data_IF_110988979742
#
_entry.id   IF_110988979742
#
_cell.length_a   1.000
_cell.length_b   1.000
_cell.length_c   1.000
_cell.angle_alpha   90.00
_cell.angle_beta   90.00
_cell.angle_gamma   90.00
#
_symmetry.space_group_name_H-M   'P 1'
#
loop_
_entity.id
_entity.type
_entity.pdbx_description
1 polymer ?
#
# COMPACT_ATOMS: atom_id res chain seq x y z
N UNK A 1 24.47 -10.46 25.81
CA UNK A 1 24.02 -9.91 23.85
C UNK A 1 22.60 -10.36 23.91
N UNK A 2 22.09 -9.82 23.20
CA UNK A 2 20.51 -9.77 23.09
C UNK A 2 20.52 -9.81 21.09
N UNK A 3 19.52 -10.53 20.55
CA UNK A 3 19.21 -10.41 19.36
C UNK A 3 17.76 -9.93 19.34
N UNK A 4 17.48 -8.80 18.18
CA UNK A 4 16.43 -8.11 17.56
C UNK A 4 15.95 -8.77 16.65
N UNK A 5 15.39 -9.10 16.28
CA UNK A 5 15.14 -8.92 14.81
C UNK A 5 14.19 -8.24 14.40
N UNK A 6 14.09 -7.85 13.18
CA UNK A 6 12.90 -6.33 12.71
C UNK A 6 11.82 -7.52 11.94
N UNK A 7 10.65 -7.58 11.89
CA UNK A 7 10.09 -8.21 10.88
C UNK A 7 8.47 -7.13 10.73
N UNK A 8 8.01 -7.03 10.13
CA UNK A 8 6.45 -6.45 10.27
C UNK A 8 4.95 -7.19 10.87
N UNK A 9 4.34 -5.92 11.07
CA UNK A 9 2.63 -6.26 11.82
C UNK A 9 2.16 -7.41 11.09
N UNK A 10 2.66 -7.14 9.70
CA UNK A 10 1.60 -7.68 7.96
C UNK A 10 2.43 -8.78 7.69
N UNK A 11 3.13 -9.80 8.69
CA UNK A 11 3.68 -11.03 8.77
C UNK A 11 3.04 -12.25 8.50
N UNK A 12 1.71 -11.94 8.51
CA UNK A 12 0.73 -13.30 8.87
C UNK A 12 -0.94 -12.28 8.22
N UNK A 13 -0.63 -12.30 6.85
CA UNK A 13 -1.94 -11.32 6.38
C UNK A 13 -3.42 -11.92 6.92
N UNK A 14 -2.97 -13.67 6.48
CA UNK A 14 -4.28 -14.48 6.69
C UNK A 14 -5.13 -14.63 8.19
N UNK A 15 -4.41 -14.00 9.14
CA UNK A 15 -5.28 -14.01 10.55
C UNK A 15 -6.26 -12.81 11.04
N UNK A 16 -7.33 -12.75 11.83
CA UNK A 16 -7.90 -12.16 11.74
C UNK A 16 -7.60 -10.88 13.14
N UNK A 17 -6.45 -11.60 13.80
CA UNK A 17 -5.82 -10.66 14.32
C UNK A 17 -4.40 -11.45 15.29
N UNK A 18 -3.47 -10.16 15.11
CA UNK A 18 -2.11 -10.70 15.16
C UNK A 18 -1.43 -10.49 16.36
N UNK A 19 -1.23 -11.42 17.10
CA UNK A 19 -0.76 -11.40 19.00
C UNK A 19 0.48 -11.23 18.89
N UNK A 20 1.03 -10.91 19.50
CA UNK A 20 2.33 -10.90 20.60
C UNK A 20 3.22 -12.63 20.75
N UNK A 21 3.18 -13.24 19.89
CA UNK A 21 3.48 -14.73 19.64
C UNK A 21 4.43 -15.45 18.53
N UNK A 22 5.20 -15.69 18.33
CA UNK A 22 5.41 -16.30 17.36
C UNK A 22 4.28 -17.25 16.60
N UNK A 23 4.48 -17.35 15.38
CA UNK A 23 3.33 -17.88 14.46
C UNK A 23 4.06 -19.22 13.68
N UNK A 24 4.09 -20.49 13.06
CA UNK A 24 4.62 -21.12 12.59
C UNK A 24 4.83 -20.78 10.44
N UNK A 25 5.56 -20.47 10.12
CA UNK A 25 5.70 -20.29 8.74
C UNK A 25 5.38 -21.30 8.14
N UNK A 26 4.53 -21.12 6.79
CA UNK A 26 3.76 -21.76 6.00
C UNK A 26 4.42 -22.58 5.31
N UNK A 27 6.43 -22.59 5.22
CA UNK A 27 6.76 -23.46 5.10
C UNK A 27 7.93 -23.60 6.30
N UNK A 28 8.95 -24.55 6.18
CA UNK A 28 10.16 -24.86 7.41
C UNK A 28 11.25 -24.26 6.43
N UNK A 29 12.18 -23.29 7.03
CA UNK A 29 12.95 -22.49 6.29
C UNK A 29 14.13 -23.18 6.13
N UNK A 30 14.04 -24.53 7.03
CA UNK A 30 14.97 -25.22 6.46
C UNK A 30 14.86 -25.87 4.78
N UNK A 31 13.84 -26.00 4.62
CA UNK A 31 12.95 -26.83 3.45
C UNK A 31 13.51 -25.57 2.50
N UNK A 32 12.87 -24.56 2.92
CA UNK A 32 13.17 -23.59 1.70
C UNK A 32 14.31 -23.37 1.36
N UNK A 33 15.49 -22.90 2.63
CA UNK A 33 16.79 -22.94 1.93
C UNK A 33 17.56 -24.03 1.17
N UNK A 34 16.68 -25.51 1.52
CA UNK A 34 17.70 -26.46 1.18
C UNK A 34 17.04 -26.62 -0.65
N UNK A 35 15.74 -26.06 -0.66
CA UNK A 35 15.42 -26.06 -2.00
C UNK A 35 15.98 -25.10 -2.96
N UNK A 36 16.65 -24.25 -2.38
CA UNK A 36 17.22 -23.14 -2.81
C UNK A 36 19.06 -23.54 -3.10
N UNK A 37 19.20 -24.03 -1.90
CA UNK A 37 20.90 -25.18 -1.85
C UNK A 37 21.01 -25.77 -2.86
N UNK A 38 19.74 -27.03 -2.79
CA UNK A 38 19.98 -28.26 -3.52
C UNK A 38 20.65 -27.97 -5.46
N UNK A 39 20.73 -26.34 -5.83
CA UNK A 39 20.94 -26.23 -7.23
C UNK A 39 23.21 -25.96 -6.90
N UNK A 40 23.77 -27.26 -7.45
CA UNK A 40 24.84 -27.26 -6.70
C UNK A 40 25.63 -26.66 -8.19
N UNK A 41 27.33 -26.30 -7.91
CA UNK A 41 27.71 -25.35 -8.39
C UNK A 41 28.05 -26.24 -9.89
N UNK A 42 28.34 -27.38 -9.88
CA UNK A 42 29.01 -28.65 -10.72
C UNK A 42 27.53 -28.28 -12.02
N UNK A 43 26.39 -27.93 -12.09
CA UNK A 43 25.81 -27.95 -13.20
C UNK A 43 25.77 -26.14 -13.60
N UNK A 44 25.97 -25.09 -12.98
CA UNK A 44 26.17 -24.13 -13.36
C UNK A 44 28.03 -23.95 -14.02
N UNK A 45 28.66 -24.62 -13.56
CA UNK A 45 30.11 -24.40 -14.46
C UNK A 45 29.82 -24.90 -15.71
N UNK A 46 28.97 -26.26 -15.81
CA UNK A 46 28.41 -26.59 -17.19
C UNK A 46 27.88 -26.02 -18.24
N UNK A 47 26.84 -24.77 -17.57
CA UNK A 47 26.19 -24.35 -18.55
C UNK A 47 26.51 -22.48 -18.81
N UNK A 48 27.66 -22.41 -17.85
CA UNK A 48 28.42 -20.94 -18.32
C UNK A 48 28.34 -20.99 -19.58
N UNK A 49 29.12 -21.81 -20.50
CA UNK A 49 29.79 -21.28 -21.79
C UNK A 49 28.37 -21.31 -22.81
N UNK A 50 27.56 -21.82 -22.34
CA UNK A 50 26.41 -21.84 -23.42
C UNK A 50 25.37 -20.58 -23.21
N UNK A 51 25.29 -19.45 -22.11
CA UNK A 51 24.33 -18.10 -21.94
C UNK A 51 25.39 -17.30 -22.30
N UNK A 52 26.59 -17.27 -22.59
CA UNK A 52 27.51 -15.71 -23.15
C UNK A 52 28.66 -15.97 -24.58
N UNK A 53 28.10 -15.76 -25.35
CA UNK A 53 29.19 -15.94 -26.41
C UNK A 53 30.04 -14.91 -26.63
N UNK A 54 30.69 -14.41 -25.42
CA UNK A 54 31.69 -13.08 -25.00
C UNK A 54 32.51 -13.66 -23.74
N UNK A 55 33.96 -13.68 -24.05
CA UNK A 55 34.69 -13.86 -23.18
C UNK A 55 35.04 -12.65 -21.84
N UNK A 56 35.78 -13.20 -20.49
CA UNK A 56 35.60 -13.09 -19.19
C UNK A 56 36.09 -11.61 -18.82
N UNK A 57 35.82 -10.91 -17.75
CA UNK A 57 36.75 -10.13 -16.73
C UNK A 57 36.70 -10.55 -15.19
N UNK A 58 37.28 -11.09 -14.95
CA UNK A 58 37.53 -11.86 -14.02
C UNK A 58 37.03 -10.86 -12.20
N UNK A 59 35.77 -11.20 -11.86
CA UNK A 59 35.19 -10.88 -10.20
C UNK A 59 34.46 -12.58 -9.66
N UNK A 60 35.21 -12.64 -8.72
CA UNK A 60 34.80 -14.01 -8.17
C UNK A 60 33.44 -13.21 -7.38
N UNK A 61 32.43 -13.85 -7.64
CA UNK A 61 31.19 -13.46 -7.13
C UNK A 61 31.23 -14.50 -6.17
N UNK A 62 31.37 -14.46 -4.85
CA UNK A 62 31.20 -15.13 -4.22
C UNK A 62 29.65 -14.52 -2.84
N UNK A 63 28.66 -14.92 -2.98
CA UNK A 63 27.60 -14.65 -1.69
C UNK A 63 25.93 -15.33 -2.76
N UNK A 64 25.70 -15.30 -3.66
CA UNK A 64 24.70 -15.18 -4.38
C UNK A 64 23.56 -16.92 -4.85
N UNK A 65 23.79 -17.69 -4.30
CA UNK A 65 23.02 -18.71 -4.96
C UNK A 65 21.35 -18.98 -5.12
N UNK A 66 20.94 -17.68 -4.23
CA UNK A 66 19.37 -17.59 -3.93
C UNK A 66 19.51 -16.43 -5.50
N UNK A 67 20.05 -15.58 -5.46
CA UNK A 67 20.24 -14.52 -6.81
C UNK A 67 20.48 -15.12 -8.38
N UNK A 68 21.04 -16.15 -7.98
CA UNK A 68 21.30 -17.47 -9.33
C UNK A 68 20.08 -17.81 -9.47
N UNK A 69 19.24 -18.37 -8.79
CA UNK A 69 18.08 -19.36 -9.15
C UNK A 69 16.78 -18.38 -9.84
N UNK A 70 17.06 -17.21 -9.40
CA UNK A 70 15.58 -15.91 -9.97
C UNK A 70 16.87 -15.78 -11.04
N UNK A 71 17.51 -15.90 -11.66
CA UNK A 71 18.13 -15.87 -13.08
C UNK A 71 18.30 -17.25 -13.68
N UNK A 72 18.16 -18.71 -13.04
CA UNK A 72 17.87 -19.58 -14.30
C UNK A 72 16.50 -19.50 -14.56
N UNK A 73 15.12 -19.13 -13.83
CA UNK A 73 14.28 -19.46 -14.18
C UNK A 73 13.58 -18.18 -14.86
N UNK A 74 12.75 -18.14 -16.46
CA UNK A 74 12.68 -17.41 -16.56
C UNK A 74 11.33 -16.66 -16.12
N UNK A 75 11.14 -15.33 -16.34
CA UNK A 75 9.61 -14.46 -15.90
C UNK A 75 8.34 -15.16 -15.87
N UNK A 76 8.19 -15.74 -16.48
CA UNK A 76 6.86 -16.68 -16.46
C UNK A 76 7.19 -17.67 -15.68
N UNK A 77 7.83 -18.55 -15.85
CA UNK A 77 8.26 -19.70 -14.21
C UNK A 77 8.30 -19.07 -13.36
N UNK A 78 8.67 -18.28 -12.90
CA UNK A 78 8.84 -16.99 -11.71
C UNK A 78 7.36 -17.05 -11.62
N UNK A 79 6.66 -15.96 -12.18
CA UNK A 79 5.57 -16.00 -11.78
C UNK A 79 4.44 -16.75 -12.04
N UNK A 80 4.70 -18.00 -12.40
CA UNK A 80 3.55 -19.22 -12.52
C UNK A 80 4.29 -20.14 -10.85
N UNK A 81 5.54 -19.99 -10.60
CA UNK A 81 5.82 -20.37 -8.88
C UNK A 81 5.43 -19.19 -8.06
N UNK A 82 5.48 -18.24 -8.17
CA UNK A 82 5.67 -17.05 -7.03
C UNK A 82 3.99 -17.32 -6.17
N UNK A 83 2.82 -17.46 -6.61
CA UNK A 83 1.86 -17.91 -6.38
C UNK A 83 1.42 -18.97 -5.40
N UNK A 84 2.57 -19.81 -5.50
CA UNK A 84 2.13 -21.15 -5.12
C UNK A 84 2.97 -20.91 -3.82
N UNK A 85 4.26 -20.32 -4.05
CA UNK A 85 5.00 -20.86 -3.17
C UNK A 85 4.53 -19.66 -1.48
N UNK A 86 4.17 -18.72 -1.89
CA UNK A 86 3.87 -17.47 -1.11
C UNK A 86 2.47 -17.81 -0.29
N UNK A 87 2.10 -18.48 -1.16
CA UNK A 87 0.38 -18.96 -0.62
C UNK A 87 -0.51 -17.96 -0.26
N UNK A 88 -0.68 -17.71 1.21
CA UNK A 88 -1.84 -17.20 1.33
C UNK A 88 -1.19 -15.48 1.31
N UNK A 89 0.37 -15.37 1.98
CA UNK A 89 0.80 -13.95 1.59
C UNK A 89 0.59 -13.16 0.43
N UNK A 90 0.42 -11.62 0.75
CA UNK A 90 -0.37 -10.91 -0.18
C UNK A 90 1.41 -10.52 -1.21
N UNK A 91 2.15 -10.71 -0.55
CA UNK A 91 3.76 -10.76 -1.78
C UNK A 91 4.79 -11.46 -0.94
N UNK A 92 5.42 -11.32 -1.46
CA UNK A 92 6.94 -11.96 -1.19
C UNK A 92 7.74 -11.01 0.11
N UNK A 93 7.26 -9.95 0.08
CA UNK A 93 7.98 -9.20 1.56
C UNK A 93 7.24 -9.94 2.92
N UNK A 94 5.83 -9.89 3.16
CA UNK A 94 5.29 -10.69 4.21
C UNK A 94 5.63 -12.19 4.30
N UNK A 95 5.67 -12.69 3.56
CA UNK A 95 6.12 -13.98 3.30
C UNK A 95 7.97 -14.16 3.89
N UNK A 96 8.91 -13.78 3.69
CA UNK A 96 9.78 -13.76 4.26
C UNK A 96 10.33 -13.41 5.29
N UNK A 97 8.90 -12.22 5.92
CA UNK A 97 9.20 -12.15 7.16
C UNK A 97 8.82 -13.66 7.97
N UNK A 98 7.64 -13.59 7.27
CA UNK A 98 6.95 -14.91 8.09
C UNK A 98 8.14 -15.99 8.03
N UNK A 99 8.60 -16.49 7.30
CA UNK A 99 9.40 -17.53 6.91
C UNK A 99 10.95 -17.07 8.11
N UNK A 100 11.28 -15.95 8.08
CA UNK A 100 12.16 -15.37 8.82
C UNK A 100 12.11 -15.33 10.23
N UNK A 101 10.96 -14.90 10.45
CA UNK A 101 10.64 -15.09 11.98
C UNK A 101 10.65 -17.06 12.93
N UNK A 102 10.19 -17.17 11.55
CA UNK A 102 10.28 -19.16 12.43
C UNK A 102 12.01 -19.42 12.60
N UNK A 103 12.63 -19.40 11.43
CA UNK A 103 13.82 -19.13 11.70
C UNK A 103 14.48 -19.07 12.80
N UNK A 104 14.37 -17.59 13.26
CA UNK A 104 15.02 -17.05 14.22
C UNK A 104 14.59 -17.90 15.37
N UNK A 105 13.29 -17.88 15.41
CA UNK A 105 12.57 -18.37 16.33
C UNK A 105 13.23 -20.24 16.75
N UNK A 106 13.90 -20.68 16.11
CA UNK A 106 14.60 -21.68 16.37
C UNK A 106 15.69 -21.98 17.01
N UNK A 107 15.74 -20.69 17.24
CA UNK A 107 17.35 -19.94 17.83
C UNK A 107 17.44 -19.17 19.10
N UNK A 108 15.83 -19.41 19.88
CA UNK A 108 15.88 -18.79 20.90
C UNK A 108 16.15 -19.60 22.08
N UNK A 109 16.35 -20.71 22.16
CA UNK A 109 17.12 -21.46 23.23
C UNK A 109 18.54 -21.46 23.59
N UNK A 110 19.29 -20.23 22.41
CA UNK A 110 20.13 -20.23 22.30
C UNK A 110 20.72 -19.16 22.57
N UNK A 111 20.42 -18.33 22.28
CA UNK A 111 20.43 -16.73 22.65
C UNK A 111 19.29 -15.81 23.10
N UNK A 112 19.43 -14.89 23.94
CA UNK A 112 18.34 -14.04 24.23
C UNK A 112 17.49 -13.51 22.56
N UNK A 113 16.33 -13.40 22.55
CA UNK A 113 15.78 -12.88 20.92
C UNK A 113 14.58 -12.23 21.26
N UNK A 114 14.36 -11.26 20.24
CA UNK A 114 13.03 -10.57 20.76
C UNK A 114 12.84 -10.44 18.95
N UNK A 115 11.36 -10.47 18.55
CA UNK A 115 11.14 -9.86 16.93
C UNK A 115 10.26 -8.56 17.28
N UNK A 116 10.34 -7.96 16.87
CA UNK A 116 9.75 -6.69 16.71
C UNK A 116 9.15 -6.32 15.25
N UNK A 117 7.40 -6.19 15.51
CA UNK A 117 6.79 -6.20 14.05
C UNK A 117 6.60 -4.60 13.96
N UNK A 118 6.67 -3.33 13.65
CA UNK A 118 6.38 -2.86 13.11
C UNK A 118 5.17 -2.41 11.99
N UNK A 119 4.07 -1.74 12.32
CA UNK A 119 3.00 -1.10 11.63
C UNK A 119 3.14 -0.10 10.23
N UNK A 120 2.69 0.16 9.54
CA UNK A 120 3.23 0.94 8.47
C UNK A 120 4.05 1.97 8.99
N UNK A 121 5.65 2.35 8.68
CA UNK A 121 6.48 3.18 8.51
C UNK A 121 6.08 4.43 7.91
N UNK A 122 6.07 5.71 9.16
CA UNK A 122 5.77 6.88 7.99
C UNK A 122 7.11 7.88 8.52
N UNK A 123 7.04 8.91 8.76
CA UNK A 123 7.66 9.94 8.56
C UNK A 123 8.36 10.24 9.96
N UNK A 124 9.44 11.00 10.58
CA UNK A 124 9.49 10.86 11.70
C UNK A 124 8.32 11.96 12.80
N UNK A 125 8.13 11.72 13.51
CA UNK A 125 7.46 12.52 14.83
C UNK A 125 7.85 13.81 15.32
N UNK A 126 9.05 13.65 15.86
CA UNK A 126 9.96 14.60 16.98
C UNK A 126 11.46 14.65 16.46
N UNK A 127 11.73 13.54 16.72
CA UNK A 127 13.86 13.49 16.50
C UNK A 127 14.01 12.57 15.16
N UNK A 128 15.13 12.64 14.57
CA UNK A 128 16.11 14.40 14.82
C UNK A 128 15.63 15.20 14.68
N UNK A 129 14.34 15.09 12.98
CA UNK A 129 14.34 15.76 12.27
C UNK A 129 12.62 15.59 11.73
N UNK A 130 11.42 16.53 12.62
CA UNK A 130 10.50 16.09 12.00
C UNK A 130 9.50 16.57 10.64
N UNK A 131 8.78 15.23 9.91
CA UNK A 131 8.29 15.25 9.05
C UNK A 131 9.39 14.80 7.72
N UNK A 132 10.74 14.06 8.16
CA UNK A 132 11.69 13.28 7.55
C UNK A 132 11.33 12.46 7.14
N UNK A 133 11.73 12.04 5.39
CA UNK A 133 11.13 10.80 5.10
C UNK A 133 12.47 10.64 3.77
N UNK A 134 12.77 9.81 3.37
CA UNK A 134 13.49 9.31 2.30
C UNK A 134 13.72 8.30 0.99
N UNK A 135 12.23 8.10 1.28
CA UNK A 135 11.81 7.10 0.24
C UNK A 135 10.27 7.44 -0.36
N UNK A 136 9.61 6.70 -1.12
CA UNK A 136 8.43 6.63 -1.61
C UNK A 136 7.36 5.71 -1.65
N UNK A 137 7.91 4.57 -0.35
CA UNK A 137 7.03 3.32 0.10
C UNK A 137 6.06 3.77 0.38
N UNK A 138 4.93 2.81 0.15
CA UNK A 138 3.56 2.77 0.89
C UNK A 138 2.68 4.25 0.84
N UNK A 139 2.67 4.90 2.08
CA UNK A 139 2.07 5.81 2.23
C UNK A 139 2.40 7.28 1.78
N UNK A 140 4.18 7.17 1.86
CA UNK A 140 4.63 8.08 1.16
C UNK A 140 4.49 8.35 0.01
N UNK A 141 4.50 7.56 -1.26
CA UNK A 141 4.48 7.31 -2.55
C UNK A 141 3.23 8.03 -3.00
N UNK A 142 2.01 7.36 -2.20
CA UNK A 142 0.56 7.33 -2.43
C UNK A 142 0.38 9.22 -1.55
N UNK A 143 0.94 9.57 -1.16
CA UNK A 143 0.53 11.21 -0.83
C UNK A 143 1.27 11.96 -2.10
N UNK A 144 2.57 11.54 -1.96
CA UNK A 144 3.26 12.17 -3.26
C UNK A 144 2.49 11.83 -4.65
N UNK A 145 1.97 10.85 -4.99
CA UNK A 145 0.77 10.66 -6.29
C UNK A 145 -0.23 11.14 -6.81
N UNK A 146 -0.88 11.56 -5.30
CA UNK A 146 -1.61 12.20 -5.55
C UNK A 146 -1.54 13.67 -5.32
N UNK A 147 -0.78 13.95 -4.86
CA UNK A 147 -0.23 15.21 -4.55
C UNK A 147 0.10 16.17 -5.64
N UNK A 148 0.91 15.21 -6.52
CA UNK A 148 1.02 15.45 -8.45
C UNK A 148 -0.48 15.35 -9.25
N UNK A 149 -1.46 15.03 -8.29
CA UNK A 149 -2.19 14.81 -9.35
C UNK A 149 -2.32 13.58 -10.34
N UNK A 150 -1.49 12.61 -10.02
CA UNK A 150 -1.27 11.29 -11.58
C UNK A 150 -2.29 10.12 -10.56
N UNK A 151 -2.47 10.30 -9.05
CA UNK A 151 -3.21 9.16 -8.35
C UNK A 151 -4.76 9.91 -8.04
N UNK A 152 -5.79 9.49 -8.85
CA UNK A 152 -7.20 10.39 -8.72
C UNK A 152 -8.03 9.50 -7.93
N UNK A 153 -8.05 7.79 -8.03
CA UNK A 153 -8.53 6.83 -7.77
C UNK A 153 -7.74 5.69 -6.45
N UNK A 154 -8.50 5.01 -5.92
CA UNK A 154 -7.86 4.44 -5.00
C UNK A 154 -8.60 3.28 -4.00
N UNK A 155 -8.40 2.06 -4.26
CA UNK A 155 -9.55 0.95 -3.73
C UNK A 155 -9.11 0.90 -2.35
N UNK A 156 -10.07 1.45 -1.40
CA UNK A 156 -9.58 1.94 0.14
C UNK A 156 -11.13 1.99 0.29
N UNK A 157 -11.25 0.55 1.43
CA UNK A 157 -12.70 0.99 2.66
C UNK A 157 -12.39 2.20 3.48
N UNK A 158 -12.97 3.61 3.51
CA UNK A 158 -12.80 4.64 4.30
C UNK A 158 -13.27 3.94 5.52
N UNK A 159 -13.38 3.48 6.12
CA UNK A 159 -14.14 2.74 7.50
C UNK A 159 -12.86 1.58 8.23
N UNK A 160 -12.23 1.53 7.95
CA UNK A 160 -11.60 0.28 8.08
C UNK A 160 -9.94 1.55 8.84
N UNK A 161 -9.22 1.16 10.11
CA UNK A 161 -8.36 1.23 11.02
C UNK A 161 -7.14 1.41 9.72
N UNK A 162 -6.40 2.61 9.75
CA UNK A 162 -4.87 2.57 9.50
C UNK A 162 -4.18 2.97 10.89
N UNK A 163 -2.83 1.76 10.86
CA UNK A 163 -2.34 1.53 11.62
C UNK A 163 -0.60 1.84 11.34
N UNK A 164 -0.03 2.88 11.12
CA UNK A 164 0.98 3.76 10.81
C UNK A 164 1.70 4.73 11.78
N UNK A 165 3.13 3.88 12.01
CA UNK A 165 3.64 4.45 12.90
C UNK A 165 4.80 5.52 12.48
N UNK A 166 5.15 6.61 13.02
CA UNK A 166 6.11 7.16 12.89
C UNK A 166 7.53 6.18 13.55
N UNK A 167 8.92 6.86 12.30
CA UNK A 167 9.90 5.77 12.04
C UNK A 167 10.82 5.98 13.54
N UNK A 168 10.67 7.39 14.44
CA UNK A 168 11.06 7.51 15.51
C UNK A 168 10.57 6.81 16.71
N UNK A 169 9.48 6.33 16.54
CA UNK A 169 8.92 5.42 17.20
C UNK A 169 9.40 4.41 17.33
N UNK A 170 9.56 3.88 16.39
CA UNK A 170 9.59 2.19 15.83
C UNK A 170 11.16 2.31 16.21
N UNK A 171 11.98 3.32 16.07
CA UNK A 171 13.49 3.11 16.31
C UNK A 171 13.79 2.81 18.12
N UNK A 172 13.13 4.32 18.25
CA UNK A 172 12.90 3.91 20.21
C UNK A 172 12.57 2.71 20.52
N UNK A 173 11.26 2.18 20.01
CA UNK A 173 10.36 0.92 20.49
C UNK A 173 11.24 -0.37 20.33
N UNK A 174 12.23 -0.34 19.30
CA UNK A 174 13.36 -1.75 18.92
C UNK A 174 14.56 -1.25 19.86
N UNK A 175 14.85 -0.18 19.97
CA UNK A 175 15.61 -0.08 21.59
C UNK A 175 15.37 -0.36 22.66
N UNK A 176 14.32 0.11 23.36
CA UNK A 176 13.65 -0.70 24.34
C UNK A 176 13.52 -2.48 24.40
N UNK A 177 12.75 -2.79 23.31
CA UNK A 177 12.97 -4.00 22.95
C UNK A 177 14.45 -5.04 23.53
N UNK A 178 15.24 -4.11 22.77
CA UNK A 178 16.63 -5.00 22.97
C UNK A 178 16.95 -4.50 24.38
N UNK A 179 16.77 -3.89 25.20
CA UNK A 179 16.87 -3.64 26.24
C UNK A 179 16.60 -4.46 27.18
N UNK A 180 15.25 -4.49 27.21
CA UNK A 180 14.00 -5.56 27.82
C UNK A 180 15.00 -6.86 27.50
N UNK A 181 15.13 -7.44 26.24
CA UNK A 181 15.56 -8.81 25.77
C UNK A 181 16.71 -9.18 26.55
N UNK A 182 18.10 -7.77 26.15
CA UNK A 182 19.49 -8.25 26.77
C UNK A 182 19.03 -8.21 28.56
N UNK A 183 18.02 -7.52 29.42
CA UNK A 183 17.49 -7.88 30.92
C UNK A 183 17.04 -9.25 31.19
N UNK A 184 16.37 -9.53 30.71
CA UNK A 184 15.57 -10.75 30.83
C UNK A 184 15.77 -11.99 30.53
N UNK A 185 16.88 -11.61 29.40
CA UNK A 185 17.59 -13.37 28.73
C UNK A 185 16.39 -13.87 28.54
N UNK A 186 15.44 -13.57 28.09
CA UNK A 186 14.36 -14.98 28.27
C UNK A 186 14.97 -16.03 27.60
N UNK A 187 14.45 -16.72 27.50
CA UNK A 187 14.57 -18.30 27.15
C UNK A 187 13.51 -18.99 25.49
N UNK A 188 12.87 -17.84 26.03
CA UNK A 188 11.98 -18.21 24.44
C UNK A 188 11.90 -17.24 23.71
N UNK A 189 11.60 -17.27 22.64
CA UNK A 189 11.38 -15.37 21.69
C UNK A 189 10.48 -15.27 22.13
N UNK A 190 10.54 -13.43 22.25
CA UNK A 190 10.14 -12.69 22.73
C UNK A 190 9.38 -11.42 21.40
N UNK A 191 7.98 -11.39 21.56
CA UNK A 191 7.45 -10.99 20.49
C UNK A 191 6.59 -9.30 20.55
N UNK A 192 6.99 -8.02 20.02
CA UNK A 192 6.42 -7.26 20.26
C UNK A 192 5.75 -6.55 19.07
N UNK A 193 4.37 -6.19 19.02
CA UNK A 193 4.22 -5.70 18.13
C UNK A 193 3.95 -3.86 17.83
N UNK A 194 4.82 -3.19 17.24
CA UNK A 194 4.88 -1.74 17.84
C UNK A 194 4.15 -1.31 16.52
N UNK A 195 2.80 -1.04 16.89
CA UNK A 195 1.41 -0.93 16.69
C UNK A 195 0.78 0.48 17.46
N UNK A 196 -0.14 0.78 16.54
CA UNK A 196 -1.45 2.17 16.88
C UNK A 196 -2.69 1.36 17.73
N UNK A 197 -2.60 0.39 17.32
CA UNK A 197 -3.78 -0.49 17.76
C UNK A 197 -4.10 -0.19 19.25
N UNK A 198 -5.49 -0.04 19.58
CA UNK A 198 -6.15 0.51 20.79
C UNK A 198 -5.03 1.74 21.53
N UNK A 199 -4.21 2.55 20.80
CA UNK A 199 -4.19 3.40 21.17
C UNK A 199 -4.42 4.65 20.65
N UNK A 200 -4.26 4.99 19.15
CA UNK A 200 -5.21 5.92 18.27
C UNK A 200 -5.49 5.18 17.22
N UNK A 201 -7.29 5.20 17.50
CA UNK A 201 -8.24 5.27 16.40
C UNK A 201 -8.16 6.99 14.71
N UNK A 202 -7.92 5.97 14.33
CA UNK A 202 -7.37 6.46 12.89
C UNK A 202 -8.04 5.61 11.56
N UNK A 203 -9.18 6.29 10.88
CA UNK A 203 -9.55 5.90 9.70
C UNK A 203 -9.03 6.06 8.72
N UNK A 204 -9.05 5.19 7.39
CA UNK A 204 -8.29 5.41 6.13
C UNK A 204 -8.90 6.85 5.55
N UNK A 205 -10.59 6.98 5.57
CA UNK A 205 -11.01 8.20 5.22
C UNK A 205 -10.09 9.19 5.69
N UNK A 206 -10.25 9.59 6.77
CA UNK A 206 -9.73 10.59 7.72
C UNK A 206 -8.31 11.02 7.82
N UNK A 207 -7.12 9.84 7.11
CA UNK A 207 -5.70 10.45 6.85
C UNK A 207 -5.71 10.52 5.62
N UNK A 208 -6.36 10.20 4.72
CA UNK A 208 -6.67 10.24 3.20
C UNK A 208 -7.12 11.69 2.84
N UNK A 209 -8.39 12.28 3.66
CA UNK A 209 -8.81 13.27 3.72
C UNK A 209 -7.66 14.55 4.27
N UNK A 210 -7.70 13.84 5.81
CA UNK A 210 -6.57 15.31 6.67
C UNK A 210 -5.09 15.26 4.91
N UNK A 211 -4.37 13.94 4.37
CA UNK A 211 -3.22 14.43 3.63
C UNK A 211 -4.01 15.52 2.56
N UNK A 212 -5.07 15.23 2.11
CA UNK A 212 -5.59 16.14 1.04
C UNK A 212 -5.39 17.74 1.55
N UNK A 213 -5.88 17.91 2.97
CA UNK A 213 -6.38 18.93 3.04
C UNK A 213 -4.39 19.76 2.70
N UNK A 214 -3.62 18.75 3.62
CA UNK A 214 -2.38 19.33 3.68
C UNK A 214 -1.68 19.82 2.98
N UNK A 215 -1.98 18.68 1.28
CA UNK A 215 -1.09 18.86 0.23
C UNK A 215 -1.76 19.85 -0.60
N UNK A 216 -2.97 20.56 -0.46
CA UNK A 216 -3.64 21.53 -1.09
C UNK A 216 -2.86 23.16 -0.18
N UNK A 217 -2.49 22.77 0.83
CA UNK A 217 -2.48 24.21 1.63
C UNK A 217 -0.65 24.01 1.21
N UNK A 218 0.44 23.05 1.12
CA UNK A 218 1.67 23.06 0.80
C UNK A 218 1.97 21.91 -0.57
N UNK A 219 1.28 22.56 -1.80
CA UNK A 219 1.37 21.92 -2.83
C UNK A 219 2.37 21.81 -4.00
N UNK A 220 2.39 20.77 -4.26
CA UNK A 220 3.88 20.61 -5.29
C UNK A 220 4.21 21.63 -6.43
N UNK A 221 5.50 22.33 -6.75
CA UNK A 221 5.68 22.95 -7.72
C UNK A 221 5.68 21.90 -9.72
N UNK A 222 6.35 20.99 -9.26
CA UNK A 222 6.23 19.74 -10.09
C UNK A 222 5.07 18.85 -10.32
N UNK A 223 3.33 19.21 -10.43
CA UNK A 223 2.47 18.90 -10.03
C UNK A 223 1.84 18.50 -11.47
N UNK A 224 1.40 17.17 -12.20
CA UNK A 224 0.90 17.48 -13.45
C UNK A 224 -0.39 17.70 -13.76
N UNK A 225 -1.21 17.65 -12.68
CA UNK A 225 -2.81 18.21 -12.35
C UNK A 225 -3.60 18.68 -11.38
N UNK A 226 -4.14 19.41 -11.10
CA UNK A 226 -5.05 19.50 -9.38
C UNK A 226 -5.07 18.26 -8.30
N UNK A 227 -4.74 18.73 -7.31
CA UNK A 227 -5.04 17.50 -5.98
C UNK A 227 -5.99 17.44 -5.97
N UNK A 228 -6.82 15.70 -6.26
CA UNK A 228 -8.18 15.54 -6.42
C UNK A 228 -8.30 14.24 -5.92
N UNK A 229 -9.49 13.44 -6.66
CA UNK A 229 -9.74 12.22 -6.42
C UNK A 229 -10.53 11.54 -5.33
N UNK A 230 -10.45 10.47 -5.54
CA UNK A 230 -11.53 9.70 -4.07
C UNK A 230 -11.15 8.64 -4.10
N UNK A 231 -11.53 8.19 -2.87
CA UNK A 231 -11.62 7.02 -2.82
C UNK A 231 -12.48 5.98 -3.11
N UNK A 232 -12.84 4.35 -2.82
CA UNK A 232 -13.31 3.76 -3.73
C UNK A 232 -13.84 2.89 -2.72
N UNK A 233 -14.76 2.20 -2.40
CA UNK A 233 -14.88 1.05 -1.66
C UNK A 233 -15.06 0.18 -2.74
N UNK A 234 -15.80 0.12 -3.99
CA UNK A 234 -15.93 -1.11 -4.75
C UNK A 234 -14.74 -1.29 -5.67
N UNK A 235 -14.58 -2.58 -6.07
CA UNK A 235 -13.73 -2.68 -7.12
C UNK A 235 -13.96 -1.34 -8.36
N UNK A 236 -15.13 -2.08 -9.21
CA UNK A 236 -16.28 -1.99 -10.32
C UNK A 236 -15.86 -0.33 -10.35
N UNK A 237 -15.80 0.49 -9.18
CA UNK A 237 -16.49 2.22 -9.11
C UNK A 237 -14.69 2.81 -9.68
N UNK A 238 -13.83 2.04 -8.80
CA UNK A 238 -12.46 2.15 -9.06
C UNK A 238 -12.35 2.16 -10.18
N UNK A 239 -12.28 1.01 -10.96
CA UNK A 239 -11.77 0.77 -12.73
C UNK A 239 -12.25 1.52 -13.13
N UNK A 240 -13.77 1.78 -13.38
CA UNK A 240 -13.86 3.05 -14.17
C UNK A 240 -13.51 4.43 -13.79
N UNK A 241 -13.39 4.86 -12.72
CA UNK A 241 -12.44 5.83 -12.60
C UNK A 241 -11.36 6.07 -13.04
N UNK A 242 -10.84 4.89 -12.51
CA UNK A 242 -9.58 4.83 -13.42
C UNK A 242 -9.20 4.72 -14.56
N UNK A 243 -9.76 4.19 -15.89
CA UNK A 243 -10.38 4.90 -17.22
C UNK A 243 -10.68 6.57 -17.64
N UNK A 244 -11.49 6.92 -16.54
CA UNK A 244 -11.33 8.15 -17.24
C UNK A 244 -10.41 9.06 -16.85
N UNK A 245 -9.87 9.46 -15.35
CA UNK A 245 -9.18 10.29 -14.30
C UNK A 245 -7.55 9.94 -14.60
N UNK A 246 -7.08 8.39 -15.34
CA UNK A 246 -6.06 8.21 -15.39
C UNK A 246 -5.49 8.05 -16.66
N UNK A 247 -6.22 6.63 -17.52
CA UNK A 247 -5.87 6.18 -18.48
C UNK A 247 -6.50 7.38 -19.97
N UNK A 248 -7.49 7.68 -20.03
CA UNK A 248 -8.10 8.26 -20.86
C UNK A 248 -7.23 9.28 -20.89
N UNK A 249 -7.51 10.79 -20.03
CA UNK A 249 -6.63 11.72 -20.21
C UNK A 249 -4.67 10.93 -21.00
N UNK A 250 -4.59 10.12 -20.11
CA UNK A 250 -2.95 9.50 -20.67
C UNK A 250 -2.69 9.44 -22.02
N UNK A 251 -3.98 8.42 -22.62
CA UNK A 251 -3.86 8.49 -23.97
C UNK A 251 -4.33 9.69 -24.86
N UNK A 252 -5.37 10.05 -24.76
CA UNK A 252 -5.12 11.75 -25.03
C UNK A 252 -3.74 12.31 -25.58
N UNK A 253 -3.61 12.47 -24.28
CA UNK A 253 -1.91 13.47 -24.46
C UNK A 253 -0.91 12.39 -24.99
N UNK A 254 -0.42 11.32 -24.44
CA UNK A 254 0.03 10.66 -25.48
C UNK A 254 0.00 10.67 -27.05
N UNK A 255 -1.52 10.66 -27.44
CA UNK A 255 -1.84 10.80 -28.94
C UNK A 255 -1.56 12.10 -29.49
N UNK A 256 -1.52 13.23 -28.62
CA UNK A 256 -1.54 14.38 -29.02
C UNK A 256 0.19 14.87 -28.92
N UNK A 257 0.81 14.08 -28.39
CA UNK A 257 2.42 14.15 -27.97
C UNK A 257 3.11 12.80 -29.11
N UNK A 258 2.30 12.29 -29.93
CA UNK A 258 2.83 11.67 -30.62
C UNK A 258 4.44 12.19 -31.82
N UNK A 259 3.91 13.64 -32.17
CA UNK A 259 4.73 14.74 -32.67
C UNK A 259 6.20 15.04 -32.04
N UNK A 260 6.12 14.70 -30.70
CA UNK A 260 7.30 15.03 -29.61
C UNK A 260 7.56 13.81 -29.27
N UNK A 261 8.83 13.61 -29.09
CA UNK A 261 9.27 11.94 -28.84
C UNK A 261 9.45 12.06 -27.25
N UNK A 262 9.23 12.62 -26.46
CA UNK A 262 8.68 12.91 -24.89
C UNK A 262 8.06 11.92 -24.22
N UNK A 263 8.33 11.06 -22.93
CA UNK A 263 8.01 9.80 -22.18
C UNK A 263 6.15 9.89 -22.06
N UNK A 264 5.94 8.59 -22.75
CA UNK A 264 4.90 8.27 -23.01
C UNK A 264 4.09 8.16 -21.20
N UNK A 265 3.23 9.24 -20.79
CA UNK A 265 2.21 8.76 -19.41
C UNK A 265 1.41 7.60 -19.28
N UNK A 266 0.87 6.89 -20.44
CA UNK A 266 0.48 5.00 -20.19
C UNK A 266 1.33 4.90 -19.19
N UNK A 267 2.75 4.62 -19.66
CA UNK A 267 3.78 3.75 -19.24
C UNK A 267 3.65 4.27 -17.69
N UNK A 268 3.78 5.75 -17.44
CA UNK A 268 3.88 6.37 -16.14
C UNK A 268 2.27 5.68 -14.93
N UNK A 269 1.14 5.93 -15.91
CA UNK A 269 0.11 5.04 -15.55
C UNK A 269 -0.15 3.61 -15.07
N UNK A 270 0.85 3.32 -15.81
CA UNK A 270 0.99 1.24 -15.53
C UNK A 270 2.18 1.19 -14.27
N UNK A 271 2.54 1.85 -14.25
CA UNK A 271 3.49 1.68 -12.89
C UNK A 271 2.79 2.24 -11.66
N UNK A 272 1.95 3.03 -11.72
CA UNK A 272 1.24 3.90 -10.98
C UNK A 272 -0.25 3.02 -10.16
N UNK A 273 -0.49 2.11 -11.45
CA UNK A 273 -1.42 0.94 -11.37
C UNK A 273 -1.21 -0.11 -10.69
N UNK A 274 0.31 -0.35 -10.70
CA UNK A 274 0.84 -1.36 -10.32
C UNK A 274 1.14 -1.63 -8.84
N UNK A 275 1.98 -0.12 -9.10
CA UNK A 275 1.98 0.24 -6.95
C UNK A 275 1.06 0.45 -6.15
N UNK A 276 -0.11 0.79 -6.72
CA UNK A 276 -1.74 1.33 -5.65
C UNK A 276 -1.97 -0.42 -5.57
N UNK A 277 -2.17 -1.47 -6.52
CA UNK A 277 -2.26 -2.66 -6.73
C UNK A 277 -2.09 -3.77 -5.50
N UNK A 278 -0.54 -3.59 -5.14
CA UNK A 278 0.25 -4.18 -4.50
C UNK A 278 -0.63 -3.39 -2.85
N UNK A 279 -0.65 -2.17 -2.55
CA UNK A 279 -1.39 -1.66 -1.67
C UNK A 279 -2.61 -2.12 -1.30
N UNK A 280 -3.55 -2.33 -2.00
CA UNK A 280 -4.85 -2.66 -1.79
C UNK A 280 -5.12 -3.71 -1.22
N UNK A 281 -4.52 -4.80 -0.96
CA UNK A 281 -4.62 -5.77 0.33
C UNK A 281 -4.09 -5.26 1.81
N UNK A 282 -4.18 -4.01 1.54
CA UNK A 282 -3.33 -3.28 2.95
C UNK A 282 -4.57 -2.26 3.60
N UNK A 283 -5.35 -1.41 2.06
CA UNK A 283 -6.30 -1.00 2.70
C UNK A 283 -8.00 -1.33 2.68
N UNK A 284 -8.04 -2.82 2.00
CA UNK A 284 -9.02 -3.69 1.64
C UNK A 284 -9.73 -4.42 3.11
N UNK A 285 -8.92 -4.61 3.62
CA UNK A 285 -8.68 -5.50 4.64
C UNK A 285 -8.71 -5.11 6.78
N UNK A 286 -9.42 -4.53 7.42
CA UNK A 286 -9.15 -4.67 8.64
C UNK A 286 -8.33 -5.54 9.43
N UNK A 287 -7.53 -4.28 10.19
CA UNK A 287 -6.07 -5.03 10.97
C UNK A 287 -6.14 -5.12 12.34
N UNK A 288 -6.09 -6.41 13.55
CA UNK A 288 -6.12 -6.15 14.64
C UNK A 288 -4.84 -6.79 14.72
N UNK A 289 -4.19 -5.86 16.00
CA UNK A 289 -3.24 -6.28 16.63
C UNK A 289 -3.14 -6.43 18.06
N UNK A 290 -2.52 -7.05 18.87
CA UNK A 290 -2.61 -7.25 20.18
C UNK A 290 -1.02 -6.35 20.80
N UNK A 291 -1.13 -5.52 21.39
CA UNK A 291 0.25 -4.61 21.64
C UNK A 291 0.71 -4.71 23.00
N UNK A 292 0.10 -5.47 24.27
CA UNK A 292 0.50 -5.09 25.52
C UNK A 292 1.53 -5.09 25.75
N UNK A 293 2.58 -5.78 25.51
CA UNK A 293 3.80 -6.38 25.73
C UNK A 293 4.73 -5.07 25.39
N UNK A 294 4.27 -4.43 23.81
CA UNK A 294 5.11 -3.07 23.55
C UNK A 294 4.61 -1.74 24.33
N UNK A 295 3.75 -1.89 25.00
CA UNK A 295 3.09 -0.80 25.77
C UNK A 295 3.47 -0.87 27.01
N UNK A 296 3.94 -2.10 27.58
CA UNK A 296 4.21 -2.46 28.72
C UNK A 296 5.87 -2.01 28.93
N UNK A 297 6.66 -1.80 27.55
CA UNK A 297 8.17 -1.22 28.14
C UNK A 297 8.14 -0.48 28.54
N UNK A 298 7.65 0.95 28.61
CA UNK A 298 7.72 2.01 28.97
C UNK A 298 7.61 1.97 30.77
N UNK A 299 6.98 1.32 31.15
CA UNK A 299 7.47 0.80 32.51
C UNK A 299 8.35 0.52 33.42
N UNK A 300 9.36 -0.24 32.37
CA UNK A 300 10.55 -0.98 32.95
C UNK A 300 11.71 0.10 33.13
N UNK A 301 11.66 1.45 32.15
CA UNK A 301 12.70 2.48 32.06
C UNK A 301 12.32 3.52 32.96
N UNK A 302 13.31 4.47 33.49
CA UNK A 302 12.91 5.43 34.12
C UNK A 302 12.33 6.54 33.54
N UNK A 303 11.87 7.36 34.06
CA UNK A 303 10.92 8.97 33.78
C UNK A 303 12.02 9.81 32.69
N UNK A 304 12.85 9.71 32.94
CA UNK A 304 14.61 10.15 31.96
C UNK A 304 14.01 9.40 30.54
N UNK A 305 14.39 8.13 30.68
CA UNK A 305 14.73 7.43 29.76
C UNK A 305 13.83 7.24 29.07
N UNK A 306 12.13 7.62 29.40
CA UNK A 306 10.75 7.67 29.14
C UNK A 306 10.93 8.95 27.80
N UNK A 307 11.46 9.70 28.44
CA UNK A 307 11.40 11.35 27.46
C UNK A 307 12.47 11.17 26.55
N UNK A 308 13.78 10.43 26.72
CA UNK A 308 14.62 10.03 25.46
C UNK A 308 13.75 8.90 24.19
N UNK A 309 13.58 7.83 25.13
CA UNK A 309 12.94 6.69 24.24
C UNK A 309 11.94 6.25 24.21
N UNK A 310 10.90 7.84 23.91
CA UNK A 310 9.72 7.54 23.93
C UNK A 310 8.55 6.42 22.99
N UNK A 311 8.02 6.23 23.16
CA UNK A 311 7.16 5.21 22.51
C UNK A 311 5.21 5.33 22.55
N UNK A 312 4.99 6.55 23.44
CA UNK A 312 3.56 6.84 23.57
C UNK A 312 3.56 8.34 22.89
N UNK A 313 2.44 7.83 21.79
CA UNK A 313 2.11 8.35 20.69
C UNK A 313 1.06 9.20 21.29
N UNK A 314 0.15 9.19 22.01
CA UNK A 314 -1.05 9.88 22.18
C UNK A 314 -0.95 11.33 22.79
N UNK A 315 0.52 12.05 22.52
CA UNK A 315 0.50 13.36 22.63
C UNK A 315 0.57 13.77 21.03
N UNK A 316 0.76 13.25 19.97
CA UNK A 316 0.67 13.10 18.62
C UNK A 316 -0.52 14.41 18.30
N UNK A 317 -0.33 15.20 18.30
CA UNK A 317 -1.03 16.46 17.04
C UNK A 317 -1.11 16.07 15.93
N UNK A 318 -2.37 15.27 15.21
CA UNK A 318 -2.51 14.89 14.07
C UNK A 318 -2.71 15.50 13.16
N UNK A 319 -2.96 16.79 13.12
CA UNK A 319 -2.81 18.26 12.22
C UNK A 319 -1.27 18.57 12.30
N UNK A 320 -0.09 18.80 13.24
CA UNK A 320 1.04 19.36 12.80
C UNK A 320 1.86 17.78 12.10
N UNK A 321 1.66 16.82 12.90
CA UNK A 321 1.89 15.72 12.63
C UNK A 321 2.05 16.03 10.43
N UNK A 322 0.84 15.52 10.08
CA UNK A 322 0.40 16.00 8.63
C UNK A 322 1.02 16.90 8.13
N UNK A 323 1.09 18.03 8.41
CA UNK A 323 2.03 18.91 7.84
C UNK A 323 3.01 18.98 7.67
N UNK A 324 3.99 18.19 8.86
CA UNK A 324 5.38 18.00 8.73
C UNK A 324 5.88 17.07 7.73
N UNK A 325 4.89 16.16 7.52
CA UNK A 325 5.40 15.07 6.98
C UNK A 325 5.08 15.60 5.34
N UNK A 326 3.73 16.37 5.22
CA UNK A 326 3.91 16.71 3.89
C UNK A 326 4.80 17.65 2.97
N UNK A 327 5.36 18.59 4.15
CA UNK A 327 6.56 19.62 3.97
C UNK A 327 8.02 18.58 3.79
N UNK A 328 8.13 17.65 4.53
CA UNK A 328 9.07 16.56 4.41
C UNK A 328 9.03 16.14 3.50
N UNK A 329 7.73 15.66 3.17
CA UNK A 329 7.74 14.90 1.22
C UNK A 329 8.47 15.77 0.49
N UNK A 330 7.70 17.03 0.38
CA UNK A 330 7.89 17.94 -0.66
C UNK A 330 9.39 18.20 -0.78
N UNK A 331 10.48 18.53 0.63
CA UNK A 331 11.72 18.83 0.70
C UNK A 331 12.92 17.61 0.27
N UNK A 332 12.39 16.34 0.77
CA UNK A 332 13.22 15.45 1.09
C UNK A 332 13.10 14.21 -0.22
N UNK A 333 11.98 13.61 -0.32
CA UNK A 333 11.65 13.24 -1.63
C UNK A 333 11.41 14.18 -3.09
N UNK A 334 11.05 15.02 -2.93
CA UNK A 334 10.36 15.61 -4.29
C UNK A 334 11.75 17.06 -4.79
N UNK A 335 12.37 16.91 -3.40
CA UNK A 335 13.68 17.79 -3.76
C UNK A 335 13.41 19.44 -3.92
N UNK A 336 11.96 19.89 -3.32
CA UNK A 336 11.72 20.74 -4.19
C UNK A 336 12.45 21.85 -2.42
N UNK A 337 12.71 22.86 -2.77
CA UNK A 337 13.32 23.93 -1.75
C UNK A 337 12.22 25.04 -1.05
N UNK A 338 11.94 25.05 0.28
CA UNK A 338 10.86 25.46 0.94
C UNK A 338 10.15 27.08 0.48
N UNK A 339 11.62 27.81 0.17
CA UNK A 339 10.94 29.17 -0.86
C UNK A 339 10.41 29.26 -1.79
N UNK A 340 10.03 27.79 -2.53
CA UNK A 340 9.36 27.95 -3.86
C UNK A 340 7.68 27.93 -3.40
N UNK A 341 7.26 27.45 -2.31
CA UNK A 341 6.23 27.40 -1.62
C UNK A 341 4.82 28.67 -1.96
N UNK A 342 5.82 29.45 -2.56
CA UNK A 342 5.05 30.55 -2.95
C UNK A 342 4.61 30.53 -4.45
N UNK A 343 5.77 30.07 -5.21
CA UNK A 343 5.26 29.97 -6.49
C UNK A 343 4.38 28.48 -6.86
N UNK A 344 4.53 27.52 -6.02
CA UNK A 344 3.94 26.37 -5.96
C UNK A 344 2.08 26.30 -6.01
N UNK A 345 1.75 27.30 -4.81
CA UNK A 345 0.50 27.87 -4.56
C UNK A 345 0.22 28.81 -5.72
N UNK A 346 0.89 29.34 -6.27
CA UNK A 346 0.51 30.28 -7.91
C UNK A 346 -0.02 29.26 -8.88
N UNK A 347 1.11 28.22 -8.83
CA UNK A 347 0.57 27.88 -10.13
C UNK A 347 -0.57 26.67 -9.85
N UNK A 348 -0.60 26.04 -8.40
CA UNK A 348 -2.05 25.50 -7.76
C UNK A 348 -3.19 26.11 -8.23
N UNK A 349 -3.40 27.16 -8.12
CA UNK A 349 -4.06 28.08 -8.38
C UNK A 349 -4.77 27.92 -9.44
N UNK A 350 -3.81 28.13 -10.84
CA UNK A 350 -3.78 28.12 -12.16
C UNK A 350 -4.50 26.44 -12.33
N UNK A 351 -4.02 25.33 -11.73
CA UNK A 351 -4.04 23.87 -12.14
C UNK A 351 -5.58 24.02 -11.72
N UNK A 352 -6.36 24.44 -10.04
CA UNK A 352 -7.51 24.28 -10.05
C UNK A 352 -8.65 24.79 -10.77
N UNK A 353 -8.12 26.24 -11.47
CA UNK A 353 -9.04 26.73 -12.07
C UNK A 353 -9.17 25.89 -13.81
N UNK A 354 -8.08 25.29 -14.25
CA UNK A 354 -7.95 24.34 -15.36
C UNK A 354 -8.39 23.38 -14.91
N UNK A 355 -8.72 22.83 -13.84
CA UNK A 355 -9.53 21.52 -13.35
C UNK A 355 -10.95 21.64 -13.34
N UNK A 356 -11.68 22.56 -12.79
CA UNK A 356 -12.72 23.20 -12.65
C UNK A 356 -13.31 23.74 -13.93
N UNK A 357 -12.43 23.84 -15.37
CA UNK A 357 -12.84 24.28 -16.36
C UNK A 357 -13.43 23.00 -17.19
N UNK A 358 -11.80 22.06 -17.15
CA UNK A 358 -12.38 20.81 -17.53
C UNK A 358 -13.28 19.98 -17.52
N UNK A 359 -13.74 20.05 -15.54
CA UNK A 359 -15.12 19.10 -15.01
C UNK A 359 -16.39 20.18 -15.96
N UNK A 360 -16.40 21.03 -15.47
CA UNK A 360 -17.31 22.22 -16.32
C UNK A 360 -17.37 21.87 -17.87
N UNK A 361 -16.64 21.61 -18.56
CA UNK A 361 -16.71 21.37 -20.19
C UNK A 361 -16.90 19.84 -20.13
N UNK A 362 -16.17 18.75 -19.48
CA UNK A 362 -17.20 17.42 -19.82
C UNK A 362 -18.65 17.20 -19.11
N UNK A 363 -19.43 17.92 -18.02
CA UNK A 363 -20.28 18.00 -17.72
C UNK A 363 -21.04 18.68 -18.91
N UNK A 364 -20.77 19.56 -19.30
CA UNK A 364 -21.43 20.01 -20.31
C UNK A 364 -21.56 19.66 -22.06
N UNK A 365 -20.80 19.11 -22.07
CA UNK A 365 -20.74 17.82 -22.85
C UNK A 365 -21.48 16.62 -22.79
N UNK A 366 -21.39 16.01 -21.66
CA UNK A 366 -22.26 15.06 -21.32
C UNK A 366 -23.81 15.41 -21.20
N UNK A 367 -24.48 16.29 -20.84
CA UNK A 367 -25.71 16.95 -21.11
C UNK A 367 -25.77 17.49 -22.63
N UNK A 368 -25.03 17.78 -23.18
CA UNK A 368 -25.40 18.31 -24.40
C UNK A 368 -25.68 16.62 -24.96
N UNK A 369 -24.91 15.42 -24.83
CA UNK A 369 -24.83 14.17 -25.72
C UNK A 369 -26.17 13.71 -25.19
N UNK A 370 -26.78 13.68 -24.18
CA UNK A 370 -27.89 13.25 -23.55
C UNK A 370 -29.20 14.04 -23.81
N UNK A 371 -29.26 15.13 -23.96
CA UNK A 371 -30.10 15.67 -24.65
C UNK A 371 -30.27 15.68 -26.36
N UNK A 372 -29.20 15.46 -26.88
CA UNK A 372 -29.09 15.22 -28.33
C UNK A 372 -29.25 14.15 -28.49
N UNK A 373 -29.21 13.06 -28.06
CA UNK A 373 -29.58 11.52 -28.46
C UNK A 373 -30.84 11.18 -27.46
N UNK A 374 -31.48 12.25 -26.57
CA UNK A 374 -32.12 12.08 -25.69
C UNK A 374 -33.54 11.00 -26.94
N UNK A 375 -33.74 11.02 -27.81
CA UNK A 375 -34.76 10.52 -28.77
C UNK A 375 -34.00 8.65 -28.34
N UNK A 376 -33.17 8.47 -28.79
CA UNK A 376 -32.41 6.82 -28.69
C UNK A 376 -32.80 6.44 -27.20
N UNK A 377 -32.47 7.65 -26.25
CA UNK A 377 -32.88 6.87 -24.87
C UNK A 377 -33.90 6.91 -24.44
N UNK A 378 -35.32 7.78 -25.08
CA UNK A 378 -36.74 7.67 -25.34
C UNK A 378 -36.92 6.21 -25.25
N UNK A 379 -36.66 5.87 -26.66
CA UNK A 379 -37.23 5.06 -27.57
C UNK A 379 -36.21 3.22 -26.92
N UNK A 380 -35.07 3.17 -26.03
CA UNK A 380 -35.01 2.64 -25.47
C UNK A 380 -35.45 2.19 -23.79
N UNK A 381 -36.19 2.94 -23.87
CA UNK A 381 -36.31 2.82 -22.05
C UNK A 381 -37.92 2.39 -22.78
N UNK A 382 -38.91 2.91 -23.46
CA UNK A 382 -39.93 2.38 -24.19
C UNK A 382 -39.84 0.66 -24.33
N UNK A 383 -38.73 0.32 -25.34
CA UNK A 383 -38.24 -0.91 -25.44
C UNK A 383 -38.61 -1.92 -24.43
N UNK A 384 -37.64 -1.21 -23.12
CA UNK A 384 -37.37 -1.69 -22.31
C UNK A 384 -38.39 -2.73 -21.36
N UNK A 385 -39.51 -0.86 -21.12
CA UNK A 385 -40.81 -1.16 -20.83
C UNK A 385 -41.52 -2.29 -21.37
N UNK A 386 -41.70 -2.35 -22.77
CA UNK A 386 -42.27 -3.24 -23.73
C UNK A 386 -41.49 -4.42 -23.26
N UNK A 387 -40.16 -4.77 -22.72
CA UNK A 387 -39.76 -6.23 -22.97
C UNK A 387 -40.50 -6.24 -20.96
N UNK A 388 -40.13 -5.67 -20.24
CA UNK A 388 -40.82 -5.97 -18.67
C UNK A 388 -41.80 -6.35 -18.59
N UNK A 389 -42.88 -5.52 -19.46
CA UNK A 389 -44.69 -5.80 -19.37
C UNK A 389 -44.51 -7.24 -19.97
N UNK A 390 -43.72 -7.81 -21.25
CA UNK A 390 -44.05 -8.85 -22.09
C UNK A 390 -43.49 -10.23 -20.69
N UNK A 391 -42.44 -9.80 -20.45
CA UNK A 391 -41.68 -10.41 -19.11
C UNK A 391 -42.73 -11.00 -17.92
N UNK A 392 -43.86 -10.15 -17.58
CA UNK A 392 -44.50 -9.94 -16.62
C UNK A 392 -46.16 -11.07 -16.40
N UNK A 393 -45.66 -12.57 -16.03
CA UNK A 393 -46.47 -13.30 -16.18
C UNK A 393 -47.87 -13.68 -14.79
N UNK A 394 -48.13 -12.31 -15.15
CA UNK A 394 -49.39 -11.88 -14.25
C UNK A 394 -50.87 -12.28 -15.04
N UNK A 395 -50.93 -13.35 -15.45
CA UNK A 395 -52.32 -13.72 -15.97
C UNK A 395 -53.60 -13.57 -14.90
N UNK A 396 -53.87 -11.99 -15.16
CA UNK A 396 -55.68 -11.84 -14.69
C UNK A 396 -56.23 -12.87 -14.77
N UNK A 397 -56.02 -14.00 -13.44
CA UNK A 397 -57.26 -14.82 -13.36
C UNK A 397 -58.57 -14.13 -13.70
N UNK A 398 -59.29 -14.25 -14.56
CA UNK A 398 -60.82 -13.42 -14.82
C UNK A 398 -61.39 -14.39 -13.66
N UNK A 399 -62.15 -13.08 -12.75
CA UNK A 399 -62.98 -13.78 -11.87
C UNK A 399 -64.25 -14.60 -11.85
N UNK A 400 -64.36 -15.88 -13.24
CA UNK A 400 -65.37 -16.25 -13.43
C UNK A 400 -65.13 -17.92 -13.50
N UNK A 401 -63.86 -18.12 -13.02
CA UNK A 401 -63.78 -19.59 -12.31
C UNK A 401 -63.71 -20.50 -11.30
N UNK A 402 -64.57 -19.55 -10.46
CA UNK A 402 -65.02 -20.01 -8.74
C UNK A 402 -66.43 -20.70 -8.82
N UNK A 403 -67.05 -20.63 -9.83
CA UNK A 403 -68.46 -21.03 -9.53
C UNK A 403 -68.72 -22.78 -9.97
N UNK A 404 -67.48 -23.18 -10.50
CA UNK A 404 -68.04 -24.43 -11.36
C UNK A 404 -66.99 -25.88 -10.28
N UNK A 405 -66.87 -25.29 -8.74
CA UNK A 405 -66.53 -26.47 -8.04
C UNK A 405 -67.14 -26.32 -6.38
N UNK A 406 -67.65 -26.20 -6.32
CA UNK A 406 -69.10 -26.14 -5.33
C UNK A 406 -69.94 -26.52 -5.56
N UNK A 407 -70.54 -27.69 -6.81
CA UNK A 407 -71.58 -28.42 -6.78
C UNK A 407 -71.42 -29.64 -6.81
#
# INVERSE_FOLDING_TARGET
MALVHLSTAYCRCELPCLEERVYPALHPPAKIMDMVRWLDDQTLDYLEPKMYPVAPSSEKISKTKIMDMVRWLDDQTLDYLEPKIIGTEPNTYSYTKALTESLVAEFGSKIPIAIARPSIITAIWKEPIPGWVDNLNGPTGLLMGAGKGVIRSMHCEPSYQCDAMPVDVVANGCLLVAYATAMDRPKEVQVYNITLSGVIRQTWGEIIEKGREMVNKYPLTVALWYTGGSIKSYKWSHQLSVVFTHYLPAYLVDGLLLVMTLRRLVKVQDRISHGIKILQHYTQKEWHFTNDKFLALQNRISEFDRSIFYIDVKPVNMNAYMRNYVLGVRQYCCKEDPSTLSKARKIHKVRYLADVAVKVFFYAMLLWLLVTYSYIFTSALETLETGLTNLSPFRSVKAYDIEELAA
#
